data_IF_366512915627
#
_entry.id   IF_366512915627
#
_cell.length_a   1.000
_cell.length_b   1.000
_cell.length_c   1.000
_cell.angle_alpha   90.00
_cell.angle_beta   90.00
_cell.angle_gamma   90.00
#
_symmetry.space_group_name_H-M   'P 1'
#
loop_
_entity.id
_entity.type
_entity.pdbx_description
1 polymer ?
#
# COMPACT_ATOMS: atom_id res chain seq x y z
N UNK A 1 35.14 26.20 -31.35
CA UNK A 1 35.60 26.09 -29.86
C UNK A 1 34.15 26.68 -29.08
N UNK A 2 33.63 26.00 -29.00
CA UNK A 2 32.26 26.32 -27.76
C UNK A 2 32.11 25.27 -26.95
N UNK A 3 32.80 25.39 -25.50
CA UNK A 3 32.60 24.59 -24.54
C UNK A 3 31.16 23.34 -24.02
N UNK A 4 30.71 21.93 -24.16
CA UNK A 4 29.69 22.15 -23.63
C UNK A 4 29.78 21.30 -22.56
N UNK A 5 29.37 22.23 -20.79
CA UNK A 5 29.61 22.01 -19.99
C UNK A 5 28.51 20.26 -19.57
N UNK A 6 29.18 19.97 -18.51
CA UNK A 6 29.46 18.30 -18.16
C UNK A 6 28.05 18.63 -17.23
N UNK A 7 26.71 17.74 -17.57
CA UNK A 7 25.50 17.87 -17.16
C UNK A 7 25.68 16.95 -16.10
N UNK A 8 26.62 16.78 -14.76
CA UNK A 8 26.62 15.77 -14.11
C UNK A 8 25.23 15.43 -13.53
N UNK A 9 24.90 14.02 -13.59
CA UNK A 9 23.33 12.82 -13.51
C UNK A 9 23.68 12.90 -12.47
N UNK A 10 22.73 13.49 -11.36
CA UNK A 10 22.77 13.35 -9.51
C UNK A 10 21.70 11.46 -10.15
N UNK A 11 22.46 10.92 -9.96
CA UNK A 11 21.45 9.51 -9.87
C UNK A 11 22.08 9.23 -8.52
N UNK A 12 21.06 8.44 -7.42
CA UNK A 12 20.82 8.01 -6.16
C UNK A 12 21.63 6.62 -6.31
N UNK A 13 22.67 6.59 -5.14
CA UNK A 13 23.54 5.13 -5.01
C UNK A 13 22.25 4.68 -4.69
N UNK A 14 22.08 3.13 -5.71
CA UNK A 14 21.50 2.03 -5.54
C UNK A 14 22.65 1.05 -4.90
N UNK A 15 22.13 0.76 -3.75
CA UNK A 15 22.26 -0.51 -3.18
C UNK A 15 21.18 -1.56 -3.18
N UNK A 16 21.45 -2.30 -4.26
CA UNK A 16 20.71 -3.66 -4.89
C UNK A 16 20.63 -4.45 -3.70
N UNK A 17 19.17 -4.49 -3.23
CA UNK A 17 18.92 -5.52 -2.53
C UNK A 17 19.04 -6.62 -3.15
N UNK A 18 19.62 -7.89 -2.93
CA UNK A 18 19.24 -9.18 -3.39
C UNK A 18 17.76 -9.87 -2.58
N UNK A 19 17.27 -10.52 -2.68
CA UNK A 19 15.99 -11.17 -2.00
C UNK A 19 16.31 -12.55 -2.51
N UNK A 20 17.12 -12.86 -1.25
CA UNK A 20 17.63 -14.71 -1.43
C UNK A 20 16.96 -15.44 0.21
N UNK A 21 15.81 -16.09 -0.51
CA UNK A 21 15.01 -16.75 0.66
C UNK A 21 16.97 -17.91 0.97
N UNK A 22 16.82 -17.69 2.77
CA UNK A 22 17.08 -18.65 3.46
C UNK A 22 17.24 -18.07 4.44
N UNK A 23 16.77 -18.56 5.68
CA UNK A 23 16.10 -19.02 7.26
C UNK A 23 17.34 -17.90 8.24
N UNK A 24 16.21 -17.53 9.27
CA UNK A 24 17.41 -17.15 10.60
C UNK A 24 18.20 -16.40 10.46
N UNK A 25 18.37 -15.10 10.58
CA UNK A 25 19.07 -13.72 11.16
C UNK A 25 17.91 -12.81 11.25
N UNK A 26 18.11 -12.16 12.49
CA UNK A 26 17.41 -10.53 12.88
C UNK A 26 16.90 -10.05 11.64
N UNK A 27 15.70 -9.70 10.89
CA UNK A 27 15.38 -8.93 10.12
C UNK A 27 15.42 -7.08 10.19
N UNK A 28 16.69 -6.84 8.86
CA UNK A 28 16.71 -5.47 9.47
C UNK A 28 15.92 -5.03 8.29
N UNK A 29 15.22 -4.20 8.78
CA UNK A 29 14.33 -3.33 7.86
C UNK A 29 15.32 -2.46 6.81
N UNK A 30 14.48 -2.63 5.86
CA UNK A 30 15.10 -2.09 4.26
C UNK A 30 15.26 -0.65 4.06
N UNK A 31 15.79 0.30 4.35
CA UNK A 31 15.96 1.68 4.62
C UNK A 31 16.35 1.91 3.29
N UNK A 32 15.73 3.15 3.27
CA UNK A 32 16.02 4.26 1.55
C UNK A 32 16.03 5.60 2.35
N UNK A 33 17.22 6.08 1.81
CA UNK A 33 16.82 7.71 2.29
C UNK A 33 17.14 8.82 1.39
N UNK A 34 16.75 9.99 1.58
CA UNK A 34 16.87 10.79 0.49
C UNK A 34 17.36 12.15 1.49
N UNK A 35 18.01 13.23 0.76
CA UNK A 35 18.90 14.27 1.64
C UNK A 35 18.92 15.57 0.37
N UNK A 36 18.21 16.29 1.04
CA UNK A 36 18.40 17.34 -0.27
C UNK A 36 19.67 18.11 -0.86
N UNK A 37 19.83 18.06 -1.60
CA UNK A 37 21.01 18.58 -2.59
C UNK A 37 21.44 20.54 -2.12
N UNK A 38 21.18 20.81 -1.11
CA UNK A 38 21.20 22.47 -1.03
C UNK A 38 19.81 23.06 -0.64
N UNK A 39 19.42 23.81 0.27
CA UNK A 39 18.42 24.65 0.28
C UNK A 39 17.47 25.86 -0.86
N UNK A 40 16.49 24.86 -1.41
CA UNK A 40 16.01 25.79 -2.64
C UNK A 40 15.13 26.89 -2.17
N UNK A 41 14.79 27.71 -2.93
CA UNK A 41 14.44 28.59 -2.39
C UNK A 41 12.72 29.38 -2.18
N UNK A 42 11.86 28.32 -2.78
CA UNK A 42 10.64 28.32 -2.73
C UNK A 42 9.81 27.60 -2.39
N UNK A 43 9.57 27.63 -0.79
CA UNK A 43 9.35 26.78 0.20
C UNK A 43 8.02 27.91 0.81
N UNK A 44 6.89 26.92 0.75
CA UNK A 44 5.81 27.74 1.98
C UNK A 44 6.18 28.18 3.30
N UNK A 45 6.27 29.43 3.91
CA UNK A 45 7.02 30.00 4.82
C UNK A 45 6.43 29.63 6.18
N UNK A 46 5.09 28.47 6.00
CA UNK A 46 4.21 28.03 7.51
C UNK A 46 4.56 26.74 7.27
N UNK A 47 5.14 26.21 6.35
CA UNK A 47 5.86 24.58 6.22
C UNK A 47 7.53 24.54 7.10
N UNK A 48 8.07 25.78 6.00
CA UNK A 48 9.34 26.08 7.13
C UNK A 48 9.66 26.62 8.77
N UNK A 49 8.11 27.04 9.06
CA UNK A 49 8.14 27.24 10.74
C UNK A 49 8.27 25.71 11.43
N UNK A 50 7.35 25.15 10.61
CA UNK A 50 6.69 23.71 11.05
C UNK A 50 8.05 23.39 11.35
N UNK A 51 8.96 23.30 10.46
CA UNK A 51 9.90 21.89 10.20
C UNK A 51 11.27 22.33 11.19
N UNK A 52 11.27 24.39 10.95
CA UNK A 52 12.51 25.01 12.61
C UNK A 52 11.81 24.11 13.66
N UNK A 53 10.48 24.53 14.19
CA UNK A 53 10.29 23.82 15.42
C UNK A 53 10.31 22.80 15.58
N UNK A 54 10.49 21.70 14.39
CA UNK A 54 11.10 19.93 14.51
C UNK A 54 12.38 19.69 15.45
N UNK A 55 13.17 21.00 14.37
CA UNK A 55 14.53 21.15 14.47
C UNK A 55 14.86 21.27 16.33
N UNK A 56 13.99 21.96 16.49
CA UNK A 56 14.34 22.44 18.16
C UNK A 56 13.95 21.32 19.20
N UNK A 57 13.29 20.24 18.82
CA UNK A 57 13.07 19.31 19.93
C UNK A 57 13.84 17.99 18.94
N UNK A 58 14.57 17.45 20.24
CA UNK A 58 15.32 16.53 20.59
C UNK A 58 14.63 15.27 18.97
N UNK A 59 14.63 15.13 18.27
CA UNK A 59 13.96 14.41 17.17
C UNK A 59 14.64 13.94 15.91
N UNK A 60 14.86 12.97 15.04
CA UNK A 60 15.28 12.93 14.20
C UNK A 60 15.75 14.16 12.88
N UNK A 61 16.21 14.95 12.36
CA UNK A 61 16.31 15.60 11.16
C UNK A 61 15.83 15.72 9.98
N UNK A 62 15.02 14.08 9.95
CA UNK A 62 14.53 13.24 9.22
C UNK A 62 13.03 13.13 9.03
N UNK A 63 12.16 13.29 8.32
CA UNK A 63 10.51 12.61 7.77
C UNK A 63 11.08 11.26 7.67
N UNK A 64 10.35 10.20 8.64
CA UNK A 64 10.04 8.63 8.55
C UNK A 64 9.37 8.59 7.75
N UNK A 65 8.95 7.54 6.70
CA UNK A 65 7.80 6.88 5.69
C UNK A 65 7.83 5.79 6.36
N UNK A 66 6.96 4.93 6.97
CA UNK A 66 7.05 3.51 6.86
C UNK A 66 5.66 2.95 5.70
N UNK A 67 5.99 1.71 4.93
CA UNK A 67 5.55 1.17 4.19
C UNK A 67 5.25 -0.55 4.81
N UNK A 68 3.85 -0.83 5.02
CA UNK A 68 3.16 -2.13 5.41
C UNK A 68 2.68 -2.76 3.62
N UNK A 69 2.44 -2.13 2.75
CA UNK A 69 2.64 -2.62 1.29
C UNK A 69 3.00 -3.41 0.72
N UNK A 70 2.58 -4.26 -0.35
CA UNK A 70 3.13 -5.15 -1.37
C UNK A 70 4.16 -4.40 -1.97
N UNK A 71 5.35 -5.51 -2.00
CA UNK A 71 6.94 -5.15 -2.34
C UNK A 71 7.00 -4.50 -3.83
N UNK A 72 5.76 -5.04 -4.76
CA UNK A 72 6.05 -4.28 -5.97
C UNK A 72 5.15 -3.08 -5.93
N UNK A 73 4.59 -2.63 -4.92
CA UNK A 73 4.41 -0.94 -5.09
C UNK A 73 4.98 -0.33 -4.68
N UNK A 74 6.75 -0.90 -4.02
CA UNK A 74 7.66 0.10 -3.29
C UNK A 74 8.34 0.92 -4.30
N UNK A 75 8.57 0.79 -5.45
CA UNK A 75 8.81 2.09 -6.38
C UNK A 75 8.40 3.17 -6.23
N UNK A 76 6.57 3.43 -6.02
CA UNK A 76 6.16 4.18 -5.75
C UNK A 76 6.34 4.89 -5.06
N UNK A 77 6.22 4.50 -3.97
CA UNK A 77 6.28 4.57 -2.37
C UNK A 77 7.98 5.50 -2.12
N UNK A 78 8.79 4.95 -2.54
CA UNK A 78 10.19 5.76 -2.99
C UNK A 78 9.86 6.89 -3.46
N UNK A 79 9.36 6.99 -4.87
CA UNK A 79 8.80 8.25 -5.87
C UNK A 79 7.98 9.00 -4.44
N UNK A 80 7.33 8.63 -3.58
CA UNK A 80 6.36 10.03 -2.94
C UNK A 80 7.18 10.63 -2.22
N UNK A 81 8.06 9.36 -1.06
CA UNK A 81 9.49 9.84 -0.28
C UNK A 81 10.12 10.83 -0.52
N UNK A 82 10.61 10.70 -1.84
CA UNK A 82 11.43 11.68 -2.29
C UNK A 82 10.89 12.79 -2.54
N UNK A 83 9.81 12.67 -3.37
CA UNK A 83 9.13 14.39 -3.80
C UNK A 83 8.94 14.86 -2.92
N UNK A 84 8.16 14.32 -1.68
CA UNK A 84 7.99 15.54 -0.49
C UNK A 84 9.06 15.86 -0.31
N UNK A 85 10.18 14.85 -0.11
CA UNK A 85 12.12 15.34 0.75
C UNK A 85 12.05 16.78 -0.04
N UNK A 86 12.71 16.73 -1.33
CA UNK A 86 12.43 17.35 -2.64
C UNK A 86 11.59 18.59 -2.34
N UNK A 87 10.37 18.83 -2.34
CA UNK A 87 9.11 19.61 -2.06
C UNK A 87 9.64 20.58 -0.57
N UNK A 88 9.90 19.86 0.08
CA UNK A 88 9.80 20.31 1.08
C UNK A 88 11.10 20.61 2.02
N UNK A 89 12.27 20.58 1.07
CA UNK A 89 13.57 20.75 1.25
C UNK A 89 13.70 20.52 3.12
N UNK A 90 13.05 18.67 3.12
CA UNK A 90 13.43 17.90 4.36
C UNK A 90 13.96 16.27 3.81
N UNK A 91 15.00 16.35 4.62
CA UNK A 91 15.71 15.16 4.40
C UNK A 91 14.50 13.96 5.32
N UNK A 92 14.32 13.13 4.02
CA UNK A 92 13.17 12.01 4.13
C UNK A 92 13.66 10.07 4.21
N UNK A 93 13.59 9.41 4.98
CA UNK A 93 13.64 7.79 4.66
C UNK A 93 12.03 7.14 4.45
N UNK A 94 12.62 5.96 4.19
CA UNK A 94 11.38 4.86 3.63
C UNK A 94 11.62 3.86 4.43
N UNK A 95 10.99 3.58 4.94
CA UNK A 95 11.33 2.29 5.61
C UNK A 95 10.25 1.33 5.38
N UNK A 96 10.71 -0.26 5.22
CA UNK A 96 9.82 -1.28 4.30
C UNK A 96 10.07 -1.99 5.82
N UNK A 97 8.76 -1.93 6.50
CA UNK A 97 8.32 -2.62 7.92
C UNK A 97 7.78 -3.54 7.64
N UNK A 98 8.16 -4.90 8.68
CA UNK A 98 7.58 -5.81 8.69
C UNK A 98 6.60 -6.36 9.58
N UNK A 99 6.21 -5.65 10.71
CA UNK A 99 5.05 -6.05 11.07
C UNK A 99 4.42 -4.45 11.61
N UNK A 100 3.22 -4.25 11.98
CA UNK A 100 2.78 -2.76 12.31
C UNK A 100 2.39 -2.64 13.57
N UNK A 101 3.92 -2.43 14.31
CA UNK A 101 4.46 -2.53 15.70
C UNK A 101 5.11 -0.91 15.60
N UNK A 102 5.39 -0.80 14.69
CA UNK A 102 6.30 0.40 14.57
C UNK A 102 5.18 1.69 14.38
N UNK A 103 4.21 1.52 13.70
CA UNK A 103 2.73 2.32 13.11
C UNK A 103 2.22 2.31 14.26
N UNK A 104 2.10 1.40 15.29
CA UNK A 104 1.24 1.31 16.69
C UNK A 104 2.18 2.28 17.96
N UNK A 105 3.48 1.81 17.85
CA UNK A 105 4.60 2.68 18.26
C UNK A 105 4.74 4.41 18.02
N UNK A 106 3.56 4.77 17.09
CA UNK A 106 3.88 5.93 16.16
C UNK A 106 5.27 6.17 16.12
N UNK A 107 5.89 5.66 15.81
CA UNK A 107 7.99 5.66 15.20
C UNK A 107 7.62 5.98 13.51
N UNK A 108 6.71 6.13 12.73
CA UNK A 108 7.34 6.53 11.54
C UNK A 108 6.02 7.83 11.67
N UNK A 109 6.37 8.74 10.71
CA UNK A 109 5.36 9.93 10.71
C UNK A 109 4.63 10.16 9.51
N UNK A 110 4.95 9.03 8.56
CA UNK A 110 4.25 9.04 7.48
C UNK A 110 3.76 7.54 7.01
N UNK A 111 2.78 6.99 6.74
CA UNK A 111 2.63 5.86 7.00
C UNK A 111 1.73 5.27 5.24
N UNK A 112 2.23 4.29 4.51
CA UNK A 112 1.94 3.66 3.74
C UNK A 112 0.87 2.57 4.31
N UNK A 113 -0.36 2.47 4.62
CA UNK A 113 -0.95 1.27 5.42
C UNK A 113 -2.33 1.07 4.77
N UNK A 114 -2.32 -0.22 5.19
CA UNK A 114 -3.78 -0.70 4.71
C UNK A 114 -4.53 -0.46 5.47
N UNK A 115 -6.31 -0.47 4.82
CA UNK A 115 -6.92 0.28 4.92
C UNK A 115 -7.80 -0.64 6.14
N UNK A 116 -7.65 -1.94 6.27
CA UNK A 116 -8.00 -2.32 7.40
C UNK A 116 -7.42 -2.33 8.68
N UNK A 117 -6.28 -2.09 9.22
CA UNK A 117 -5.46 -2.02 10.06
C UNK A 117 -6.06 -0.47 10.66
N UNK A 118 -5.94 0.49 9.27
CA UNK A 118 -6.15 1.82 9.95
C UNK A 118 -7.63 1.70 10.55
N UNK A 119 -8.64 1.27 10.31
CA UNK A 119 -9.54 1.17 10.58
C UNK A 119 -9.60 0.28 11.82
N UNK A 120 -9.23 -0.86 12.31
CA UNK A 120 -9.21 -1.65 13.66
C UNK A 120 -8.28 -0.57 14.50
N UNK A 121 -6.93 -0.23 14.38
CA UNK A 121 -6.55 0.91 15.47
C UNK A 121 -7.71 1.66 15.80
N UNK A 122 -8.46 2.77 15.06
CA UNK A 122 -9.35 3.51 15.47
C UNK A 122 -10.43 2.78 16.21
N UNK A 123 -10.92 1.80 16.19
CA UNK A 123 -11.58 1.09 16.88
C UNK A 123 -10.88 0.31 18.32
N UNK A 124 -9.81 0.06 18.15
CA UNK A 124 -8.94 0.10 19.63
C UNK A 124 -8.62 1.60 20.56
N UNK A 125 -9.23 2.37 19.67
CA UNK A 125 -8.93 3.72 20.57
C UNK A 125 -7.10 4.44 20.65
N UNK A 126 -6.72 3.82 19.63
CA UNK A 126 -5.60 4.09 19.04
C UNK A 126 -5.37 5.45 17.49
N UNK A 127 -6.07 6.52 18.39
CA UNK A 127 -6.31 6.86 17.10
C UNK A 127 -4.48 7.85 16.87
N UNK A 128 -3.88 7.50 15.93
CA UNK A 128 -2.36 7.39 15.89
C UNK A 128 -2.23 8.33 14.82
N UNK A 129 -2.80 8.49 13.41
CA UNK A 129 -2.91 8.76 12.03
C UNK A 129 -4.08 9.39 11.25
N UNK A 130 -3.88 10.29 10.35
CA UNK A 130 -4.62 10.80 9.87
C UNK A 130 -4.73 10.51 8.37
N UNK A 131 -5.58 9.81 7.27
CA UNK A 131 -5.47 9.67 6.33
C UNK A 131 -5.57 10.97 5.51
N UNK A 132 -4.59 11.33 4.71
CA UNK A 132 -4.40 12.68 3.99
C UNK A 132 -4.93 12.75 2.54
N UNK A 133 -4.43 11.75 1.97
CA UNK A 133 -4.28 11.33 0.02
C UNK A 133 -4.65 9.84 0.10
N UNK A 134 -5.18 9.62 -0.94
CA UNK A 134 -5.42 8.25 -1.67
C UNK A 134 -4.61 7.70 -3.34
N UNK A 135 -4.27 6.89 -3.40
CA UNK A 135 -4.18 6.84 -4.77
C UNK A 135 -5.40 6.45 -6.07
N UNK A 136 -5.45 7.08 -6.71
CA UNK A 136 -6.52 6.99 -7.63
C UNK A 136 -5.52 6.25 -9.24
N UNK A 137 -6.09 4.77 -9.46
CA UNK A 137 -5.05 4.20 -10.00
C UNK A 137 -6.04 3.55 -11.55
N UNK A 138 -4.90 3.91 -12.37
CA UNK A 138 -4.99 3.63 -13.45
C UNK A 138 -6.16 2.60 -14.41
N UNK A 139 -7.29 2.66 -15.15
CA UNK A 139 -7.84 1.81 -15.48
C UNK A 139 -9.45 2.70 -16.02
N UNK A 140 -10.39 2.17 -16.75
CA UNK A 140 -11.86 2.80 -16.63
C UNK A 140 -12.70 2.27 -15.15
N UNK A 141 -12.06 0.63 -14.81
CA UNK A 141 -12.79 -0.01 -13.69
C UNK A 141 -12.60 0.73 -12.47
N UNK A 142 -11.65 1.59 -12.07
CA UNK A 142 -11.79 2.57 -10.70
C UNK A 142 -12.96 4.28 -10.88
N UNK A 143 -13.10 4.18 -12.18
CA UNK A 143 -13.46 5.64 -12.34
C UNK A 143 -12.83 6.91 -11.66
N UNK A 144 -12.10 6.50 -11.85
CA UNK A 144 -11.22 8.18 -11.16
C UNK A 144 -10.95 8.27 -9.81
N UNK A 145 -11.80 7.17 -9.16
CA UNK A 145 -11.71 7.25 -7.62
C UNK A 145 -10.76 6.43 -6.88
N UNK A 146 -10.53 6.71 -5.69
CA UNK A 146 -9.52 6.03 -4.91
C UNK A 146 -10.14 5.34 -4.49
N UNK A 147 -10.57 4.15 -4.91
CA UNK A 147 -10.95 2.40 -5.00
C UNK A 147 -9.92 1.59 -5.72
N UNK A 148 -10.09 0.69 -5.44
CA UNK A 148 -9.47 -0.64 -5.77
C UNK A 148 -10.52 -1.91 -5.39
N UNK A 149 -9.89 -3.00 -6.31
CA UNK A 149 -11.00 -4.67 -6.11
C UNK A 149 -9.67 -5.09 -5.62
N UNK A 150 -10.51 -6.72 -5.10
CA UNK A 150 -9.74 -8.04 -4.70
C UNK A 150 -9.98 -8.53 -6.03
N UNK A 151 -9.64 -9.16 -6.56
CA UNK A 151 -9.49 -9.66 -8.11
C UNK A 151 -9.64 -11.68 -7.46
N UNK A 152 -10.10 -11.91 -7.28
CA UNK A 152 -10.68 -13.57 -7.39
C UNK A 152 -9.96 -14.68 -8.37
N UNK A 153 -8.86 -14.70 -7.92
CA UNK A 153 -8.26 -15.68 -9.14
C UNK A 153 -7.92 -17.39 -9.06
N UNK A 154 -7.79 -17.76 -9.81
CA UNK A 154 -8.32 -19.43 -9.83
C UNK A 154 -6.98 -19.92 -11.14
N UNK A 155 -6.45 -21.20 -11.12
CA UNK A 155 -5.62 -21.49 -12.35
C UNK A 155 -6.28 -21.34 -13.54
N UNK A 156 -6.12 -21.07 -14.64
CA UNK A 156 -6.36 -21.02 -16.15
C UNK A 156 -6.52 -22.18 -16.86
N UNK A 157 -6.38 -23.34 -16.43
CA UNK A 157 -6.76 -24.50 -16.73
C UNK A 157 -7.90 -24.95 -15.78
N UNK A 158 -8.47 -24.54 -14.38
CA UNK A 158 -9.19 -24.72 -13.29
C UNK A 158 -10.69 -24.84 -14.25
N UNK A 159 -11.49 -25.48 -13.90
CA UNK A 159 -12.76 -25.98 -13.83
C UNK A 159 -13.48 -24.69 -13.62
N UNK A 160 -13.24 -24.25 -12.55
CA UNK A 160 -13.91 -23.34 -11.23
C UNK A 160 -14.14 -21.82 -12.48
N UNK A 161 -15.38 -21.21 -12.18
CA UNK A 161 -15.67 -20.29 -12.83
C UNK A 161 -16.06 -18.95 -12.20
N UNK A 162 -16.44 -18.76 -10.47
CA UNK A 162 -16.88 -18.12 -9.78
C UNK A 162 -16.52 -18.30 -8.82
N UNK A 163 -16.64 -17.16 -7.57
CA UNK A 163 -16.44 -17.33 -5.93
C UNK A 163 -16.99 -19.00 -5.34
N UNK A 164 -18.52 -18.96 -6.17
CA UNK A 164 -19.06 -19.94 -5.53
C UNK A 164 -18.56 -21.24 -5.32
N UNK A 165 -17.99 -21.59 -7.16
CA UNK A 165 -17.18 -23.44 -7.35
C UNK A 165 -15.63 -22.91 -6.40
N UNK A 166 -15.78 -21.89 -5.55
CA UNK A 166 -14.43 -22.47 -4.56
C UNK A 166 -14.74 -23.37 -3.42
N UNK A 167 -15.86 -23.19 -3.30
CA UNK A 167 -16.59 -23.88 -1.73
C UNK A 167 -16.47 -25.35 -1.73
N UNK A 168 -15.55 -25.79 -0.51
CA UNK A 168 -14.78 -26.89 -0.43
C UNK A 168 -13.02 -26.88 -0.90
N UNK A 169 -13.41 -26.22 -1.76
CA UNK A 169 -11.63 -25.76 -2.36
C UNK A 169 -10.62 -25.11 -1.28
N UNK A 170 -9.23 -24.82 -1.71
CA UNK A 170 -8.24 -24.60 -1.21
C UNK A 170 -8.36 -23.05 -1.29
N UNK A 171 -7.95 -22.43 -0.31
CA UNK A 171 -7.76 -20.52 -0.50
C UNK A 171 -6.61 -20.15 -0.14
N UNK A 172 -5.75 -19.90 -0.52
CA UNK A 172 -4.89 -18.84 -0.25
C UNK A 172 -5.34 -16.98 0.62
N UNK A 173 -4.61 -16.55 1.30
CA UNK A 173 -4.75 -15.25 1.62
C UNK A 173 -3.35 -14.57 2.25
N UNK A 174 -2.92 -13.51 2.06
CA UNK A 174 -1.33 -13.06 2.76
C UNK A 174 -1.38 -13.44 3.91
N UNK A 175 -2.09 -12.18 4.79
CA UNK A 175 -2.14 -12.15 6.35
C UNK A 175 -3.54 -11.62 7.00
N UNK A 176 -3.75 -11.72 8.32
CA UNK A 176 -5.31 -11.67 8.52
C UNK A 176 -5.17 -10.16 8.64
N UNK A 177 -4.27 -9.02 8.82
CA UNK A 177 -4.61 -7.60 8.67
C UNK A 177 -4.75 -7.25 7.24
N UNK A 178 -4.85 -8.19 6.27
CA UNK A 178 -4.78 -7.53 5.13
C UNK A 178 -6.35 -7.24 4.49
N UNK A 179 -6.78 -5.96 3.89
CA UNK A 179 -8.27 -6.02 3.43
C UNK A 179 -8.01 -6.64 2.03
N UNK A 180 -7.30 -6.81 1.13
CA UNK A 180 -7.25 -7.18 0.06
C UNK A 180 -7.95 -9.05 -0.12
N UNK A 181 -7.08 -9.50 0.80
CA UNK A 181 -6.50 -10.76 0.90
C UNK A 181 -7.49 -11.41 1.93
N UNK A 182 -7.93 -10.87 2.44
CA UNK A 182 -8.76 -11.26 3.95
C UNK A 182 -9.77 -10.95 4.47
N UNK A 183 -10.04 -9.37 4.49
CA UNK A 183 -11.12 -8.82 5.09
C UNK A 183 -12.03 -8.44 4.25
N UNK A 184 -11.84 -8.20 3.00
CA UNK A 184 -13.20 -8.19 2.07
C UNK A 184 -13.50 -9.89 1.47
N UNK A 185 -12.74 -10.67 1.65
CA UNK A 185 -13.17 -12.11 1.48
C UNK A 185 -14.59 -12.89 2.42
N UNK A 186 -14.15 -12.56 4.37
CA UNK A 186 -14.55 -12.33 4.79
C UNK A 186 -15.87 -11.69 5.42
N UNK A 187 -15.61 -10.41 4.46
CA UNK A 187 -17.14 -9.65 4.24
C UNK A 187 -18.05 -10.49 3.46
N UNK A 188 -17.26 -10.77 2.03
CA UNK A 188 -18.06 -11.54 0.65
C UNK A 188 -19.02 -12.76 1.70
N UNK A 189 -18.05 -13.39 2.62
CA UNK A 189 -18.74 -14.73 2.76
C UNK A 189 -19.79 -14.21 3.62
N UNK A 190 -19.66 -13.60 4.91
CA UNK A 190 -20.62 -13.64 5.61
C UNK A 190 -22.01 -12.57 5.40
N UNK A 191 -21.93 -11.81 3.44
CA UNK A 191 -23.29 -11.47 2.70
C UNK A 191 -23.99 -12.74 2.38
N UNK A 192 -23.37 -13.82 1.77
CA UNK A 192 -23.42 -15.19 1.49
C UNK A 192 -23.94 -15.61 2.58
N UNK A 193 -24.05 -15.26 4.06
CA UNK A 193 -24.14 -16.20 5.43
C UNK A 193 -23.58 -17.54 5.17
N UNK A 194 -22.20 -17.67 4.70
CA UNK A 194 -21.08 -18.53 4.96
C UNK A 194 -19.67 -18.28 6.17
N UNK A 195 -20.18 -18.29 6.77
CA UNK A 195 -19.62 -17.77 8.19
C UNK A 195 -18.75 -19.27 9.01
N UNK A 196 -19.40 -20.59 8.34
CA UNK A 196 -19.46 -21.39 9.14
C UNK A 196 -18.26 -22.80 8.01
N UNK A 197 -17.00 -22.13 7.24
CA UNK A 197 -16.08 -23.53 6.69
C UNK A 197 -16.88 -23.68 5.27
N UNK A 198 -16.47 -22.28 4.53
CA UNK A 198 -16.76 -22.72 3.32
C UNK A 198 -15.72 -23.14 2.75
N UNK A 199 -14.74 -22.58 2.70
CA UNK A 199 -13.31 -23.55 1.96
C UNK A 199 -12.89 -24.72 2.46
N UNK A 200 -12.35 -25.38 2.06
CA UNK A 200 -11.96 -27.34 2.45
C UNK A 200 -10.20 -27.02 3.43
N UNK A 201 -9.84 -25.53 2.97
CA UNK A 201 -8.63 -25.41 3.32
C UNK A 201 -8.28 -24.21 2.97
N UNK A 202 -7.83 -23.70 4.34
CA UNK A 202 -7.48 -21.86 4.18
C UNK A 202 -5.88 -21.44 4.65
N UNK A 203 -4.72 -21.33 3.63
CA UNK A 203 -3.43 -20.97 4.06
C UNK A 203 -2.96 -19.44 3.77
N UNK A 204 -2.44 -19.12 5.31
CA UNK A 204 -1.76 -17.96 4.49
C UNK A 204 -0.49 -18.34 4.15
N UNK A 205 -0.16 -17.62 3.63
CA UNK A 205 1.06 -16.84 2.49
C UNK A 205 2.36 -15.93 2.49
N UNK A 206 1.43 -14.95 3.49
CA UNK A 206 2.89 -13.84 3.42
C UNK A 206 2.40 -12.88 2.76
N UNK A 207 2.43 -13.04 1.78
CA UNK A 207 2.61 -11.89 0.44
C UNK A 207 1.40 -12.19 -0.84
N UNK A 208 0.57 -11.04 -1.47
CA UNK A 208 0.33 -11.66 -2.77
C UNK A 208 0.76 -12.02 -3.92
N UNK A 209 1.87 -11.92 -3.86
CA UNK A 209 3.31 -12.62 -5.05
C UNK A 209 2.86 -14.07 -4.45
N UNK A 210 3.11 -14.73 -3.51
CA UNK A 210 3.17 -16.13 -3.56
C UNK A 210 1.84 -16.52 -3.58
N UNK A 211 0.93 -15.95 -3.24
CA UNK A 211 -0.50 -16.15 -3.23
C UNK A 211 -0.60 -16.56 -4.81
N UNK A 212 -0.28 -15.62 -6.14
CA UNK A 212 -0.62 -15.12 -7.29
C UNK A 212 0.27 -17.09 -7.45
N UNK A 213 1.54 -17.15 -7.47
CA UNK A 213 2.92 -17.78 -7.73
C UNK A 213 1.70 -19.46 -7.29
N UNK A 214 1.34 -19.44 -6.04
CA UNK A 214 0.76 -20.87 -6.14
C UNK A 214 -0.42 -21.27 -6.56
N UNK A 215 -1.22 -20.24 -6.55
CA UNK A 215 -2.30 -20.30 -7.65
C UNK A 215 -2.11 -20.82 -8.98
N UNK A 216 -0.74 -19.78 -9.80
CA UNK A 216 -0.70 -20.49 -10.93
C UNK A 216 -0.16 -22.02 -11.38
N UNK A 217 0.69 -22.28 -10.10
CA UNK A 217 1.14 -24.08 -9.94
C UNK A 217 0.24 -24.82 -9.24
N UNK A 218 -0.87 -24.23 -9.58
CA UNK A 218 -2.56 -25.41 -9.14
C UNK A 218 -1.96 -25.77 -7.74
N UNK A 219 -1.02 -25.43 -6.63
CA UNK A 219 -1.02 -25.68 -5.06
C UNK A 219 -1.80 -25.36 -4.17
N UNK A 220 -3.03 -24.17 -4.88
CA UNK A 220 -3.99 -23.68 -4.10
C UNK A 220 -4.98 -23.11 -5.12
N UNK A 221 -6.10 -23.52 -4.77
CA UNK A 221 -7.80 -23.60 -5.92
C UNK A 221 -7.80 -21.87 -6.17
N UNK A 222 -7.51 -20.71 -5.10
CA UNK A 222 -7.69 -19.76 -5.54
C UNK A 222 -7.45 -18.70 -4.45
N UNK A 223 -7.24 -17.97 -4.57
CA UNK A 223 -6.81 -15.99 -3.60
C UNK A 223 -7.27 -15.20 -4.25
N UNK A 224 -7.72 -14.21 -3.56
CA UNK A 224 -8.08 -12.66 -3.27
C UNK A 224 -7.04 -11.73 -3.46
N UNK A 225 -6.82 -11.24 -4.94
CA UNK A 225 -5.22 -10.29 -4.93
C UNK A 225 -5.84 -8.83 -5.05
N UNK A 226 -5.35 -8.26 -4.25
CA UNK A 226 -4.86 -6.51 -4.68
C UNK A 226 -4.94 -6.26 -6.21
N UNK A 227 -6.18 -5.51 -7.16
CA UNK A 227 -6.74 -5.41 -8.05
C UNK A 227 -5.04 -4.63 -8.33
N UNK A 228 -4.30 -3.81 -8.12
CA UNK A 228 -3.14 -3.19 -8.10
C UNK A 228 -2.05 -4.22 -8.21
N UNK A 229 -1.82 -4.92 -7.28
CA UNK A 229 -0.54 -5.90 -7.34
C UNK A 229 -1.27 -6.69 -7.97
N UNK A 230 -2.11 -7.41 -8.47
CA UNK A 230 -1.95 -8.49 -9.70
C UNK A 230 -1.91 -7.66 -11.31
N UNK A 231 -2.80 -6.65 -11.19
CA UNK A 231 -1.96 -5.63 -12.44
C UNK A 231 -0.52 -5.46 -12.74
N UNK A 232 0.27 -5.27 -11.67
CA UNK A 232 1.55 -4.96 -11.39
C UNK A 232 2.31 -6.58 -12.14
N UNK A 233 2.06 -7.70 -11.02
CA UNK A 233 2.84 -9.21 -10.97
C UNK A 233 2.57 -9.44 -12.51
N UNK A 234 1.30 -9.38 -13.14
CA UNK A 234 0.82 -9.35 -14.36
C UNK A 234 1.53 -9.30 -15.76
N UNK A 235 1.97 -7.98 -15.53
CA UNK A 235 2.26 -7.13 -16.37
C UNK A 235 3.85 -7.44 -16.41
N UNK A 236 4.44 -7.56 -15.50
CA UNK A 236 5.95 -8.04 -15.66
C UNK A 236 6.89 -9.13 -15.33
N UNK A 237 5.56 -10.20 -14.98
CA UNK A 237 5.50 -11.70 -15.11
C UNK A 237 4.74 -12.22 -16.14
N UNK A 238 4.67 -12.11 -17.49
CA UNK A 238 3.79 -12.73 -18.57
C UNK A 238 3.54 -13.97 -18.58
N UNK A 239 4.33 -14.98 -18.11
CA UNK A 239 4.38 -16.16 -17.74
C UNK A 239 3.54 -16.41 -16.74
N UNK A 240 3.05 -15.71 -15.66
CA UNK A 240 1.61 -15.77 -14.84
C UNK A 240 0.96 -15.61 -15.30
N UNK A 241 0.48 -14.20 -15.84
CA UNK A 241 -0.74 -14.26 -16.79
C UNK A 241 -1.29 -15.18 -17.80
N UNK A 242 -0.46 -15.96 -18.26
CA UNK A 242 -0.67 -17.36 -18.55
C UNK A 242 -1.26 -18.45 -18.25
N UNK A 243 -0.45 -18.24 -16.85
CA UNK A 243 -1.29 -19.34 -15.99
C UNK A 243 -2.13 -18.95 -14.80
N UNK A 244 -3.14 -17.86 -14.75
CA UNK A 244 -3.82 -17.49 -13.69
C UNK A 244 -4.68 -16.86 -14.88
N UNK A 245 -6.20 -16.85 -13.99
CA UNK A 245 -7.38 -15.67 -14.55
C UNK A 245 -8.13 -15.38 -13.82
N UNK A 246 -9.11 -14.55 -13.50
CA UNK A 246 -9.86 -13.66 -13.09
C UNK A 246 -11.36 -14.24 -12.61
N UNK A 247 -11.86 -14.63 -12.18
CA UNK A 247 -13.18 -15.31 -11.78
C UNK A 247 -14.14 -14.26 -11.78
N UNK A 248 -13.45 -13.25 -10.49
CA UNK A 248 -14.70 -12.56 -9.50
C UNK A 248 -13.90 -10.99 -8.99
N UNK A 249 -14.43 -10.32 -8.87
CA UNK A 249 -13.84 -9.01 -8.27
C UNK A 249 -14.44 -8.65 -7.38
N UNK A 250 -14.04 -8.67 -6.22
CA UNK A 250 -14.83 -8.33 -5.09
C UNK A 250 -14.46 -7.10 -4.66
N UNK A 251 -15.83 -5.81 -4.48
CA UNK A 251 -15.36 -4.56 -4.07
C UNK A 251 -16.17 -3.73 -5.16
N UNK A 252 -16.09 -2.53 -4.80
CA UNK A 252 -14.96 -1.90 -4.54
C UNK A 252 -14.51 -1.67 -3.32
N UNK A 253 -13.71 -1.52 -2.87
CA UNK A 253 -13.24 -0.80 -1.45
C UNK A 253 -12.34 0.47 -1.80
N UNK A 254 -12.32 1.27 -0.66
CA UNK A 254 -11.57 2.79 -0.51
C UNK A 254 -10.21 1.78 -0.23
N UNK A 255 -8.82 2.73 -1.59
CA UNK A 255 -7.59 2.27 -1.08
C UNK A 255 -7.25 2.82 0.22
N UNK A 256 -6.01 2.15 -0.08
CA UNK A 256 -4.82 2.12 0.90
C UNK A 256 -4.53 3.39 1.36
N UNK A 257 -4.42 4.38 2.43
CA UNK A 257 -4.47 5.99 2.68
C UNK A 257 -2.90 5.72 2.42
N UNK A 258 -2.82 7.43 2.53
CA UNK A 258 -0.82 7.77 2.94
C UNK A 258 -1.50 8.67 4.27
N UNK A 259 -1.25 8.04 5.48
CA UNK A 259 -1.94 8.98 6.60
C UNK A 259 -0.73 9.27 7.63
N UNK A 260 -0.64 10.58 7.76
CA UNK A 260 0.18 11.06 8.50
C UNK A 260 -0.45 11.00 9.98
N UNK A 261 0.86 11.05 10.81
CA UNK A 261 0.60 10.52 12.41
C UNK A 261 0.56 12.00 13.30
N UNK A 262 -0.73 12.05 13.90
CA UNK A 262 -1.29 13.16 14.75
C UNK A 262 -0.43 14.06 15.32
N UNK A 263 1.07 13.53 15.38
CA UNK A 263 2.05 13.98 16.11
C UNK A 263 2.66 15.28 15.16
N UNK A 264 2.63 15.36 14.06
CA UNK A 264 3.12 15.94 12.84
C UNK A 264 2.43 17.61 12.80
N UNK A 265 2.66 18.27 13.14
CA UNK A 265 2.15 19.46 12.95
C UNK A 265 1.59 19.82 11.70
N UNK A 266 0.20 20.35 12.12
CA UNK A 266 -0.76 20.21 10.56
C UNK A 266 -0.34 21.25 9.99
N UNK A 267 0.20 22.38 9.99
CA UNK A 267 0.89 23.04 8.45
C UNK A 267 2.26 22.43 7.78
N UNK A 268 2.73 21.37 8.36
CA UNK A 268 3.48 20.35 7.89
C UNK A 268 2.45 19.10 7.00
N UNK A 269 1.70 18.77 8.00
CA UNK A 269 0.85 17.57 7.31
C UNK A 269 0.16 18.22 5.85
N UNK A 270 -0.29 19.98 6.05
CA UNK A 270 -1.25 20.21 5.08
C UNK A 270 -0.20 20.22 3.76
N UNK A 271 1.03 20.63 3.88
CA UNK A 271 2.45 20.76 3.50
C UNK A 271 2.40 19.58 2.45
N UNK A 272 2.60 18.61 3.80
CA UNK A 272 2.86 17.12 3.07
C UNK A 272 1.41 16.65 1.95
N UNK A 273 0.28 16.94 2.50
CA UNK A 273 -0.98 16.79 1.42
C UNK A 273 -0.80 17.51 0.21
N UNK A 274 -0.54 18.84 0.29
CA UNK A 274 -0.21 19.54 -1.26
C UNK A 274 0.47 18.89 -1.98
N UNK A 275 1.69 18.42 -1.33
CA UNK A 275 2.67 17.68 -2.57
C UNK A 275 1.81 16.56 -3.36
N UNK A 276 1.28 15.85 -2.25
CA UNK A 276 0.69 14.32 -2.59
C UNK A 276 -0.56 14.74 -4.02
N UNK A 277 -0.77 15.64 -3.98
CA UNK A 277 -2.26 16.37 -4.46
C UNK A 277 -1.89 16.55 -5.84
N UNK A 278 -0.25 17.44 -5.76
CA UNK A 278 0.05 18.31 -6.74
C UNK A 278 1.19 17.46 -8.10
N UNK A 279 1.60 16.42 -6.96
CA UNK A 279 3.16 15.28 -7.40
C UNK A 279 2.81 15.19 -8.81
N UNK A 280 1.81 14.69 -9.28
CA UNK A 280 1.32 14.06 -10.32
C UNK A 280 1.12 15.39 -11.96
N UNK A 281 1.26 16.19 -11.25
CA UNK A 281 1.42 17.86 -12.07
C UNK A 281 2.98 17.61 -12.93
N UNK A 282 3.62 17.05 -11.99
CA UNK A 282 4.88 17.29 -12.74
C UNK A 282 4.98 15.74 -13.73
N UNK A 283 5.58 15.92 -14.94
CA UNK A 283 5.74 14.80 -15.77
C UNK A 283 6.53 13.82 -15.69
N UNK A 284 7.79 14.28 -15.26
CA UNK A 284 8.59 13.19 -14.35
C UNK A 284 7.91 12.37 -13.02
N UNK A 285 8.00 13.22 -12.40
CA UNK A 285 6.93 12.60 -11.40
C UNK A 285 5.96 11.45 -11.61
N UNK A 286 5.03 11.57 -12.86
CA UNK A 286 3.79 10.86 -13.59
C UNK A 286 4.56 9.99 -13.74
N UNK A 287 5.73 9.47 -14.76
CA UNK A 287 6.40 8.10 -15.12
C UNK A 287 6.97 7.79 -13.87
N UNK A 288 6.79 8.19 -12.57
CA UNK A 288 7.31 7.21 -11.35
C UNK A 288 6.10 6.88 -11.07
N UNK A 289 5.20 7.60 -11.09
CA UNK A 289 3.77 7.22 -10.69
C UNK A 289 3.38 5.81 -11.45
N UNK A 290 3.59 6.12 -12.99
CA UNK A 290 3.52 4.97 -13.91
C UNK A 290 3.52 3.82 -13.70
N UNK A 291 4.77 3.15 -12.65
CA UNK A 291 5.33 2.17 -12.61
C UNK A 291 4.80 1.22 -11.33
N UNK A 292 3.55 2.07 -10.54
CA UNK A 292 2.87 1.51 -9.95
C UNK A 292 1.37 1.60 -10.28
N UNK A 293 1.19 2.02 -11.44
CA UNK A 293 -0.69 2.15 -12.15
C UNK A 293 -0.87 2.86 -11.39
N UNK A 294 -0.57 4.42 -10.54
CA UNK A 294 -0.91 5.07 -10.10
C UNK A 294 -1.26 6.61 -11.03
N UNK A 295 -2.34 6.73 -11.13
CA UNK A 295 -2.56 8.03 -12.27
C UNK A 295 -2.62 9.46 -11.47
N UNK A 296 -2.66 9.34 -9.81
CA UNK A 296 -2.74 10.76 -9.24
C UNK A 296 -3.07 10.32 -7.65
N UNK A 297 -2.70 11.34 -6.73
CA UNK A 297 -3.59 11.40 -5.35
C UNK A 297 -4.84 12.95 -5.47
N UNK A 298 -5.60 12.05 -4.52
CA UNK A 298 -6.95 12.48 -4.29
C UNK A 298 -6.75 13.34 -2.75
N UNK A 299 -7.58 13.64 -1.99
CA UNK A 299 -7.94 14.02 -0.71
C UNK A 299 -8.70 12.63 -0.26
N UNK A 300 -8.09 12.44 0.59
CA UNK A 300 -9.44 11.33 2.02
C UNK A 300 -8.93 12.00 3.23
N UNK A 301 -10.46 11.55 3.76
CA UNK A 301 -10.20 11.50 5.51
C UNK A 301 -10.52 10.47 6.02
N UNK A 302 -11.38 10.73 7.37
CA UNK A 302 -11.54 9.24 8.15
C UNK A 302 -12.84 8.76 7.36
N UNK A 303 -13.91 9.39 7.00
CA UNK A 303 -14.83 8.97 6.63
C UNK A 303 -14.66 8.41 5.20
N UNK A 304 -14.01 8.78 4.75
CA UNK A 304 -13.74 8.12 3.25
C UNK A 304 -13.64 6.12 3.48
N UNK A 305 -13.76 6.08 4.58
CA UNK A 305 -12.94 4.92 5.02
C UNK A 305 -14.30 3.89 5.74
N UNK A 306 -15.40 4.60 5.68
CA UNK A 306 -16.60 3.91 6.09
C UNK A 306 -17.19 2.76 5.72
N UNK A 307 -16.80 3.09 4.61
CA UNK A 307 -17.24 1.20 3.78
C UNK A 307 -16.31 0.12 4.67
N UNK A 308 -14.98 0.42 4.95
CA UNK A 308 -14.40 -0.56 5.63
C UNK A 308 -14.93 -0.80 6.82
N UNK A 309 -15.28 -0.11 7.96
CA UNK A 309 -15.69 -0.20 9.07
C UNK A 309 -17.10 -0.82 8.52
N UNK A 310 -18.15 -0.52 7.95
CA UNK A 310 -19.10 -0.94 7.79
C UNK A 310 -19.02 -3.06 7.54
N UNK A 311 -17.46 -2.87 6.52
CA UNK A 311 -17.28 -4.23 6.31
C UNK A 311 -17.07 -5.29 7.36
N UNK A 312 -16.03 -5.01 8.34
CA UNK A 312 -15.59 -5.22 9.51
C UNK A 312 -17.04 -5.40 10.27
N UNK A 313 -17.65 -4.55 10.42
CA UNK A 313 -19.02 -4.88 11.31
C UNK A 313 -20.03 -5.55 10.90
N UNK A 314 -20.21 -5.59 9.68
CA UNK A 314 -20.94 -7.07 8.90
C UNK A 314 -20.68 -8.04 9.75
N UNK A 315 -19.07 -8.23 9.33
CA UNK A 315 -18.20 -9.71 9.74
C UNK A 315 -18.46 -9.87 11.65
N UNK A 316 -18.29 -8.68 12.42
CA UNK A 316 -18.78 -8.80 14.12
C UNK A 316 -19.83 -9.13 13.98
N UNK A 317 -21.18 -8.51 13.60
CA UNK A 317 -22.18 -9.07 13.69
C UNK A 317 -22.77 -10.41 12.90
N UNK A 318 -21.87 -10.80 12.38
CA UNK A 318 -22.30 -12.35 11.86
C UNK A 318 -21.37 -12.89 12.88
N UNK A 319 -20.94 -12.67 13.83
CA UNK A 319 -19.57 -13.32 14.61
C UNK A 319 -18.50 -14.32 14.05
N UNK A 320 -18.31 -13.82 12.58
CA UNK A 320 -17.38 -14.81 12.10
C UNK A 320 -15.74 -13.60 11.91
N UNK A 321 -15.36 -14.46 12.87
CA UNK A 321 -13.31 -14.03 13.36
C UNK A 321 -12.52 -14.56 12.44
N UNK A 322 -12.70 -15.73 11.81
CA UNK A 322 -11.45 -15.97 11.03
C UNK A 322 -12.20 -16.80 9.83
N UNK A 323 -11.31 -16.65 8.85
CA UNK A 323 -11.54 -17.55 7.36
C UNK A 323 -11.56 -18.90 7.92
N UNK A 324 -12.11 -20.31 7.26
CA UNK A 324 -12.29 -21.24 7.20
C UNK A 324 -12.90 -22.15 6.63
#
# INVERSE_FOLDING_TARGET
MADLADATSDRPTRTAASWGTTGGAANRDVVFSWTPAGRGRDHDSAAQAAIRAREGKAGSDRLRFGTYLAPSVLPVYQAVTEEVGRRLGIATELVVETSYESCEKDENEVCFVCSLPYVTWERRGLDLAIPVAAPVLQGERYGGRPIYFSDVIVHRDSPLRSFLDLRGRSWAYNEPLSHSGYGITRYHLAQLGETKGFFGKVVEVGFHQEAIRRVAQGEIDGAAIDSQVLAIELRDHPDLAEQVRVVEALGPSTIQPVAVSRRVPTELRDAIRHVLLTMADDPGMRQRLDVGLVERFVPVGPGSYDDIRMMVDTCQAAGFVELR
#
